data_IF_375080630923
#
_entry.id   IF_375080630923
#
_cell.length_a   1.000
_cell.length_b   1.000
_cell.length_c   1.000
_cell.angle_alpha   90.00
_cell.angle_beta   90.00
_cell.angle_gamma   90.00
#
_symmetry.space_group_name_H-M   'P 1'
#
loop_
_entity.id
_entity.type
_entity.pdbx_description
1 polymer ?
#
# COMPACT_ATOMS: atom_id res chain seq x y z
N UNK A 1 -11.93 -9.61 9.34
CA UNK A 1 -10.97 -7.59 9.03
C UNK A 1 -12.12 -7.20 8.68
N UNK A 2 -12.79 -5.78 9.19
CA UNK A 2 -13.75 -4.70 8.66
C UNK A 2 -13.35 -4.19 7.58
N UNK A 3 -13.99 -3.90 5.86
CA UNK A 3 -13.36 -3.42 5.05
C UNK A 3 -12.76 -2.08 5.41
N UNK A 4 -11.58 -1.79 4.38
CA UNK A 4 -10.62 -0.61 4.84
C UNK A 4 -11.68 0.36 4.14
N UNK A 5 -12.35 1.75 4.50
CA UNK A 5 -13.60 2.82 4.40
C UNK A 5 -12.85 4.05 3.76
N UNK A 6 -12.76 4.05 2.83
CA UNK A 6 -12.51 5.30 1.99
C UNK A 6 -11.90 6.68 2.75
N UNK A 7 -12.56 6.80 3.94
CA UNK A 7 -12.60 8.01 4.82
C UNK A 7 -10.75 7.45 5.29
N UNK A 8 -11.13 6.06 6.09
CA UNK A 8 -9.84 5.76 6.74
C UNK A 8 -8.72 6.02 6.28
N UNK A 9 -8.62 5.64 4.76
CA UNK A 9 -7.57 5.43 4.06
C UNK A 9 -7.04 6.80 3.64
N UNK A 10 -8.11 7.73 3.35
CA UNK A 10 -7.41 9.02 3.15
C UNK A 10 -6.74 9.41 4.25
N UNK A 11 -7.33 9.70 5.55
CA UNK A 11 -6.81 9.87 7.06
C UNK A 11 -5.31 9.58 7.07
N UNK A 12 -4.92 8.35 6.71
CA UNK A 12 -4.46 7.02 7.56
C UNK A 12 -3.25 7.95 6.35
N UNK A 13 -3.50 7.97 4.77
CA UNK A 13 -2.72 7.45 3.71
C UNK A 13 -1.60 6.32 3.54
N UNK A 14 -1.73 5.39 4.11
CA UNK A 14 -1.32 4.00 4.42
C UNK A 14 -2.14 3.22 4.21
N UNK A 15 -1.99 2.41 3.05
CA UNK A 15 -2.61 1.30 2.32
C UNK A 15 -2.36 -0.08 2.81
N UNK A 16 -2.43 -0.68 3.69
CA UNK A 16 -1.60 -2.48 3.81
C UNK A 16 -2.40 -3.12 2.43
N UNK A 17 -0.96 -4.00 1.92
CA UNK A 17 -0.75 -4.62 0.92
C UNK A 17 -1.43 -5.73 1.08
N UNK A 18 -1.65 -6.37 2.11
CA UNK A 18 -2.69 -7.37 2.59
C UNK A 18 -3.63 -7.03 2.18
N UNK A 19 -4.25 -6.25 2.49
CA UNK A 19 -5.62 -5.20 3.13
C UNK A 19 -6.24 -4.86 0.83
N UNK A 20 -5.39 -4.74 0.75
CA UNK A 20 -4.99 -4.79 -1.68
C UNK A 20 -5.28 -6.02 -1.95
N UNK A 21 -4.27 -6.70 -1.55
CA UNK A 21 -4.61 -8.31 -2.54
C UNK A 21 -5.52 -9.21 -1.80
N UNK A 22 -6.72 -8.52 -0.76
CA UNK A 22 -7.90 -8.79 -0.84
C UNK A 22 -9.09 -8.16 -1.06
N UNK A 23 -8.38 -6.88 -2.06
CA UNK A 23 -9.50 -6.44 -3.00
C UNK A 23 -10.52 -5.48 -1.53
N UNK A 24 -9.93 -5.31 -0.40
CA UNK A 24 -10.99 -4.79 0.77
C UNK A 24 -10.77 -3.22 0.54
N UNK A 25 -10.12 -2.78 -0.48
CA UNK A 25 -10.11 -0.82 -0.57
C UNK A 25 -9.99 -0.70 -1.75
N UNK A 26 -11.21 0.22 -1.89
CA UNK A 26 -11.30 1.23 -2.90
C UNK A 26 -10.55 2.60 -2.95
N UNK A 27 -10.10 2.62 -4.14
CA UNK A 27 -8.97 3.96 -3.86
C UNK A 27 -9.78 4.88 -4.86
N UNK A 28 -10.77 4.42 -5.86
CA UNK A 28 -11.76 5.68 -6.86
C UNK A 28 -11.68 6.51 -5.97
N UNK A 29 -12.89 6.53 -4.49
CA UNK A 29 -13.21 7.82 -3.95
C UNK A 29 -12.30 8.40 -3.35
N UNK A 30 -10.58 7.59 -3.30
CA UNK A 30 -9.33 8.67 -2.74
C UNK A 30 -9.25 9.62 -3.04
N UNK A 31 -8.99 10.86 -2.24
CA UNK A 31 -8.96 12.46 -3.03
C UNK A 31 -7.65 12.79 -3.08
N UNK A 32 -6.65 11.70 -2.59
CA UNK A 32 -5.22 12.40 -2.34
C UNK A 32 -4.59 11.97 -3.94
N UNK A 33 -3.36 12.78 -4.16
CA UNK A 33 -2.16 12.40 -5.07
C UNK A 33 -1.73 11.06 -4.60
N UNK A 34 -1.41 11.31 -2.96
CA UNK A 34 -0.52 10.35 -2.59
C UNK A 34 -0.83 9.18 -1.35
N UNK A 35 -0.19 8.11 -2.09
CA UNK A 35 -0.38 7.03 -0.99
C UNK A 35 0.59 6.31 -1.24
N UNK A 36 0.76 5.78 0.34
CA UNK A 36 1.70 4.76 1.14
C UNK A 36 1.27 3.41 1.29
N UNK A 37 2.04 2.30 0.46
CA UNK A 37 1.82 0.85 0.69
C UNK A 37 2.94 0.62 1.70
N UNK A 38 1.66 -0.61 2.74
CA UNK A 38 2.89 -0.89 3.58
C UNK A 38 2.72 -2.09 3.79
N UNK A 39 3.97 -2.59 3.68
CA UNK A 39 4.43 -4.57 3.92
C UNK A 39 4.91 -4.57 5.04
N UNK A 40 4.07 -5.50 5.62
CA UNK A 40 4.32 -6.23 6.49
C UNK A 40 5.09 -7.68 6.48
N UNK A 41 6.27 -7.61 7.26
CA UNK A 41 7.08 -9.38 7.20
C UNK A 41 5.99 -10.05 7.16
N UNK A 42 5.90 -11.31 6.43
CA UNK A 42 5.34 -12.16 7.24
C UNK A 42 6.25 -13.95 7.71
N UNK A 43 5.81 -14.35 8.01
CA UNK A 43 6.28 -15.88 8.21
C UNK A 43 6.99 -16.68 7.19
N UNK A 44 6.34 -16.67 5.97
CA UNK A 44 6.85 -17.19 5.08
C UNK A 44 7.33 -16.51 3.99
N UNK A 45 6.82 -15.25 3.41
CA UNK A 45 6.77 -14.29 2.48
C UNK A 45 7.64 -13.24 2.76
N UNK A 46 8.57 -12.90 1.79
CA UNK A 46 9.42 -11.52 2.20
C UNK A 46 8.71 -10.45 1.92
N UNK A 47 8.79 -9.54 2.64
CA UNK A 47 8.06 -8.38 2.70
C UNK A 47 8.17 -7.65 1.88
N UNK A 48 9.26 -7.81 0.56
CA UNK A 48 9.22 -6.99 -0.24
C UNK A 48 8.93 -7.55 -1.52
N UNK A 49 8.86 -8.75 -1.93
CA UNK A 49 8.15 -9.32 -2.81
C UNK A 49 6.75 -9.06 -2.44
N UNK A 50 6.14 -8.89 -1.64
CA UNK A 50 4.69 -8.38 -1.68
C UNK A 50 4.68 -6.89 -1.75
N UNK A 51 5.16 -6.06 -1.50
CA UNK A 51 5.38 -4.67 -1.53
C UNK A 51 5.57 -4.61 -2.88
N UNK A 52 6.59 -5.47 -4.14
CA UNK A 52 6.71 -5.26 -5.40
C UNK A 52 5.16 -5.89 -5.89
N UNK A 53 4.49 -6.69 -5.50
CA UNK A 53 3.49 -6.72 -6.20
C UNK A 53 2.13 -6.15 -5.92
N UNK A 54 2.03 -5.43 -4.88
CA UNK A 54 1.01 -4.44 -4.56
C UNK A 54 1.65 -3.17 -5.46
N UNK A 55 2.53 -3.22 -5.54
CA UNK A 55 3.40 -1.52 -6.36
C UNK A 55 2.47 -1.75 -7.96
N UNK A 56 3.32 -3.47 -8.75
CA UNK A 56 2.80 -3.32 -9.81
C UNK A 56 1.23 -3.46 -10.05
N UNK A 57 0.38 -3.93 -9.31
CA UNK A 57 -1.10 -4.12 -9.18
C UNK A 57 -1.53 -2.23 -9.23
N UNK A 58 -0.69 -1.70 -8.53
CA UNK A 58 -1.58 0.01 -9.03
C UNK A 58 -0.98 0.55 -9.36
N UNK A 59 0.06 0.09 -10.13
CA UNK A 59 0.99 0.85 -11.26
C UNK A 59 -0.37 0.41 -12.56
N UNK A 60 -1.07 -0.56 -12.75
CA UNK A 60 -2.09 -0.18 -13.66
C UNK A 60 -3.27 0.47 -13.42
N UNK A 61 -3.21 0.87 -12.34
CA UNK A 61 -4.28 1.67 -11.87
C UNK A 61 -3.71 3.21 -11.96
N UNK A 62 -2.59 3.21 -12.76
CA UNK A 62 -2.06 4.93 -13.03
C UNK A 62 -1.30 5.19 -11.32
N UNK A 63 -0.65 4.37 -10.65
CA UNK A 63 -0.03 4.62 -9.15
C UNK A 63 1.36 4.63 -9.79
N UNK A 64 2.49 5.51 -10.20
CA UNK A 64 3.79 5.77 -9.86
C UNK A 64 4.35 5.04 -8.56
N UNK A 65 5.67 4.41 -8.28
CA UNK A 65 6.55 4.65 -7.05
C UNK A 65 7.16 5.34 -7.32
N UNK A 66 7.34 6.11 -6.19
CA UNK A 66 8.31 7.41 -6.05
C UNK A 66 9.53 6.93 -4.88
N UNK A 67 9.17 6.09 -4.17
CA UNK A 67 10.17 5.97 -3.37
C UNK A 67 9.92 4.46 -2.48
N UNK A 68 11.06 3.78 -2.06
CA UNK A 68 10.87 2.99 -0.71
C UNK A 68 11.61 3.07 0.14
N UNK A 69 11.01 2.79 1.51
CA UNK A 69 11.98 3.35 2.92
C UNK A 69 11.73 1.91 3.95
N UNK A 70 13.00 1.34 4.62
CA UNK A 70 12.36 0.88 5.55
C UNK A 70 11.87 1.79 6.91
N UNK A 71 11.35 1.26 7.80
CA UNK A 71 11.40 1.75 9.02
C UNK A 71 12.07 0.51 10.09
N UNK A 72 13.36 0.56 10.60
CA UNK A 72 13.96 -0.52 10.80
C UNK A 72 13.29 -1.24 12.59
N UNK A 73 12.70 -0.41 13.16
CA UNK A 73 11.99 -0.65 14.57
C UNK A 73 11.39 -1.75 14.12
N UNK A 74 10.62 -2.00 13.18
CA UNK A 74 9.52 -2.28 12.85
C UNK A 74 9.88 -3.97 11.71
N UNK A 75 10.31 -3.60 11.16
CA UNK A 75 10.50 -4.27 9.82
C UNK A 75 9.75 -4.09 8.81
N UNK A 76 8.86 -3.06 8.90
CA UNK A 76 7.83 -2.03 7.83
C UNK A 76 8.73 -1.93 6.70
N UNK A 77 7.95 -2.48 5.69
CA UNK A 77 8.73 -1.60 4.09
C UNK A 77 7.33 -0.50 3.72
N UNK A 78 7.97 0.42 3.11
CA UNK A 78 7.05 1.62 2.83
C UNK A 78 7.39 1.96 1.36
N UNK A 79 5.97 1.44 0.55
CA UNK A 79 6.19 2.29 -0.82
C UNK A 79 5.90 3.61 -0.68
N UNK A 80 5.81 4.43 -0.84
CA UNK A 80 5.35 5.70 -1.79
C UNK A 80 5.19 5.68 -3.02
N UNK A 81 3.76 5.94 -3.12
CA UNK A 81 3.08 5.96 -4.55
C UNK A 81 2.74 7.06 -5.01
N UNK A 82 2.74 8.02 -5.90
CA UNK A 82 1.96 9.23 -7.26
C UNK A 82 0.92 8.72 -7.91
N UNK A 83 0.04 9.02 -7.91
CA UNK A 83 -1.09 8.78 -8.96
C UNK A 83 -0.94 9.56 -10.00
N UNK A 84 -0.07 9.56 -11.19
CA UNK A 84 0.03 10.19 -12.23
C UNK A 84 -1.54 10.87 -12.87
#
# INVERSE_FOLDING_TARGET
MAPVTPQKLAQTRILDVDALARNEVDLRAYPHRHLALLARPGLTSSGVTRLMEGVEYLSQFGWELVNVTDISRNQFLYAFLRRR
#
